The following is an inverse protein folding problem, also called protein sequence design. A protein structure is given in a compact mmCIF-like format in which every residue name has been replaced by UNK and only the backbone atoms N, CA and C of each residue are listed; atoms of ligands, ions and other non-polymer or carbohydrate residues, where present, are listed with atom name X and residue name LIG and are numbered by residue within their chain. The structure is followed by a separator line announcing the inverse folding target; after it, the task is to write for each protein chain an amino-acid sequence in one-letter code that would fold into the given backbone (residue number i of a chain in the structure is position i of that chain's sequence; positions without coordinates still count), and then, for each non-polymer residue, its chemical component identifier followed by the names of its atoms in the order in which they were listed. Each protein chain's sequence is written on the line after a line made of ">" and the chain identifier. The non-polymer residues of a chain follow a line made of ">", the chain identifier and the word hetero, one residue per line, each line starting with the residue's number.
data_IF_297927394905
#
_entry.id   IF_297927394905
#
_cell.length_a   1.000
_cell.length_b   1.000
_cell.length_c   1.000
_cell.angle_alpha   90.00
_cell.angle_beta   90.00
_cell.angle_gamma   90.00
#
_symmetry.space_group_name_H-M   'P 1'
#
loop_
_entity.id
_entity.type
_entity.pdbx_description
1 polymer ?
#
# COMPACT_ATOMS: atom_id res chain seq x y z
N UNK A 1 76.55 -7.84 -9.35
CA UNK A 1 76.06 -9.10 -9.68
C UNK A 1 74.55 -8.89 -10.56
N UNK A 2 74.24 -8.31 -12.28
CA UNK A 2 75.11 -8.84 -13.00
C UNK A 2 74.12 -10.54 -13.39
N UNK A 3 73.26 -10.45 -14.06
CA UNK A 3 72.82 -11.56 -14.94
C UNK A 3 70.62 -11.35 -15.49
N UNK A 4 71.36 -10.82 -16.76
CA UNK A 4 70.92 -11.43 -17.88
C UNK A 4 69.96 -12.39 -17.44
N UNK A 5 69.43 -12.80 -18.59
CA UNK A 5 69.09 -12.67 -20.18
C UNK A 5 68.03 -13.49 -20.98
N UNK A 6 66.53 -12.94 -21.55
CA UNK A 6 66.05 -12.90 -22.76
C UNK A 6 65.81 -14.67 -23.10
N UNK A 7 64.61 -15.10 -23.77
CA UNK A 7 64.52 -15.68 -25.25
C UNK A 7 62.80 -15.41 -25.51
N UNK A 8 62.69 -15.81 -26.81
CA UNK A 8 62.95 -15.62 -27.97
C UNK A 8 62.24 -15.66 -29.27
N UNK A 9 62.16 -14.87 -30.21
CA UNK A 9 62.06 -15.31 -31.76
C UNK A 9 60.48 -15.74 -32.24
N UNK A 10 59.78 -15.20 -33.25
CA UNK A 10 59.81 -15.96 -34.72
C UNK A 10 59.24 -14.88 -34.99
N UNK A 11 59.55 -14.57 -36.32
CA UNK A 11 60.55 -14.50 -37.32
C UNK A 11 60.06 -13.99 -38.63
N UNK A 12 60.82 -13.99 -40.13
CA UNK A 12 60.98 -13.18 -41.32
C UNK A 12 60.17 -12.03 -41.36
N UNK A 13 61.12 -11.12 -42.27
CA UNK A 13 61.77 -11.37 -43.18
C UNK A 13 60.91 -11.58 -45.04
N UNK A 14 60.93 -10.92 -45.74
CA UNK A 14 61.32 -9.70 -46.58
C UNK A 14 60.80 -9.05 -47.92
N UNK A 15 61.20 -7.50 -47.90
CA UNK A 15 61.01 -7.26 -49.20
C UNK A 15 61.38 -5.89 -49.39
N UNK A 16 62.29 -5.91 -50.15
CA UNK A 16 62.96 -4.44 -50.76
C UNK A 16 62.15 -3.46 -51.61
N UNK A 17 61.81 -2.36 -51.98
CA UNK A 17 62.39 -1.62 -53.00
C UNK A 17 61.56 -0.30 -53.36
N UNK A 18 61.84 0.67 -53.92
CA UNK A 18 61.85 1.87 -54.65
C UNK A 18 60.87 2.56 -53.92
N UNK A 19 62.15 3.85 -53.68
CA UNK A 19 61.75 4.99 -53.90
C UNK A 19 61.16 5.94 -55.26
N UNK A 20 60.33 7.18 -55.66
CA UNK A 20 61.07 8.36 -55.76
C UNK A 20 60.17 9.04 -54.72
N UNK A 21 60.18 10.21 -54.45
CA UNK A 21 59.90 11.81 -54.91
C UNK A 21 58.77 11.93 -55.61
N UNK A 22 57.66 13.59 -55.03
CA UNK A 22 57.10 14.16 -55.80
C UNK A 22 56.25 15.39 -54.65
N UNK A 23 56.43 15.92 -55.29
CA UNK A 23 56.27 17.57 -54.28
C UNK A 23 54.55 17.80 -53.70
N UNK A 24 53.93 18.19 -53.04
CA UNK A 24 53.05 19.27 -53.04
C UNK A 24 52.99 20.08 -51.95
N UNK A 25 53.13 21.40 -51.90
CA UNK A 25 52.87 22.42 -50.56
C UNK A 25 51.14 22.42 -50.25
N UNK A 26 50.80 21.84 -49.60
CA UNK A 26 49.26 22.66 -48.26
C UNK A 26 49.87 22.56 -47.29
N UNK A 27 49.59 24.22 -46.63
CA UNK A 27 49.42 24.58 -45.62
C UNK A 27 48.06 24.51 -44.56
N UNK A 28 48.06 23.54 -43.80
CA UNK A 28 47.01 23.84 -42.69
C UNK A 28 47.07 23.86 -41.41
N UNK A 29 47.14 24.55 -41.14
CA UNK A 29 47.56 24.91 -39.01
C UNK A 29 46.11 25.02 -38.98
N UNK A 30 45.32 23.31 -38.49
CA UNK A 30 44.05 23.89 -37.35
C UNK A 30 44.28 23.29 -35.87
N UNK A 31 44.34 24.34 -35.48
CA UNK A 31 44.64 24.25 -33.99
C UNK A 31 43.32 23.55 -33.12
N UNK A 32 43.46 22.88 -32.14
CA UNK A 32 42.74 21.62 -31.34
C UNK A 32 41.49 22.72 -31.05
N UNK A 33 40.42 22.39 -30.92
CA UNK A 33 39.70 23.19 -30.81
C UNK A 33 38.77 22.13 -29.09
N UNK A 34 39.19 22.64 -28.38
CA UNK A 34 38.86 22.11 -26.43
C UNK A 34 37.42 22.69 -26.93
N UNK A 35 36.53 21.32 -27.13
CA UNK A 35 34.85 21.62 -27.15
C UNK A 35 34.28 21.79 -25.55
N UNK A 36 34.92 22.63 -24.68
CA UNK A 36 33.97 23.25 -23.45
C UNK A 36 32.62 22.73 -24.16
N UNK A 37 31.99 21.68 -23.17
CA UNK A 37 30.74 20.91 -22.75
C UNK A 37 30.27 21.77 -21.85
N UNK A 38 29.58 22.57 -21.90
CA UNK A 38 29.00 23.40 -20.74
C UNK A 38 28.25 22.18 -19.85
N UNK A 39 28.99 22.25 -18.52
CA UNK A 39 28.23 21.25 -17.84
C UNK A 39 26.56 21.82 -17.10
N UNK A 40 25.50 21.64 -18.02
CA UNK A 40 24.49 22.08 -17.53
C UNK A 40 24.08 21.70 -16.11
N UNK A 41 24.65 22.34 -15.22
CA UNK A 41 23.66 21.87 -13.87
C UNK A 41 22.20 22.11 -13.67
N UNK A 42 21.71 20.95 -13.76
CA UNK A 42 20.36 20.29 -13.26
C UNK A 42 20.07 20.89 -12.19
N UNK A 43 19.15 21.80 -12.33
CA UNK A 43 19.22 22.41 -10.73
C UNK A 43 18.01 21.21 -10.41
N UNK A 44 18.64 20.44 -9.47
CA UNK A 44 17.67 19.70 -8.63
C UNK A 44 16.84 20.63 -7.71
N UNK A 45 15.85 21.09 -8.51
CA UNK A 45 14.49 21.70 -7.61
C UNK A 45 14.64 21.00 -5.69
N UNK A 46 15.11 21.15 -4.98
CA UNK A 46 15.26 21.14 -3.63
C UNK A 46 14.07 20.96 -3.07
N UNK A 47 13.15 19.86 -3.54
CA UNK A 47 11.70 19.81 -2.50
C UNK A 47 11.92 20.49 -1.23
N UNK A 48 11.41 22.01 -0.72
CA UNK A 48 11.26 22.03 0.78
C UNK A 48 10.63 21.17 1.17
N UNK A 49 11.31 21.23 2.88
CA UNK A 49 11.17 19.95 3.73
C UNK A 49 9.30 20.28 4.29
N UNK A 50 8.54 19.69 3.76
CA UNK A 50 7.44 19.76 4.04
C UNK A 50 7.11 19.18 5.91
N UNK A 51 6.10 20.24 6.32
CA UNK A 51 6.46 19.63 7.51
C UNK A 51 5.19 18.64 8.10
N UNK A 52 5.50 17.65 8.46
CA UNK A 52 4.31 16.51 8.43
C UNK A 52 3.61 16.96 9.60
N UNK A 53 2.28 16.41 8.34
CA UNK A 53 0.64 16.50 9.27
C UNK A 53 1.21 15.46 10.94
N UNK A 54 0.04 16.33 11.78
CA UNK A 54 0.11 15.57 13.26
C UNK A 54 -1.66 15.28 12.88
N UNK A 55 -1.32 13.86 13.64
CA UNK A 55 -3.21 13.18 13.96
C UNK A 55 -2.70 13.38 15.37
N UNK A 56 -3.71 14.53 15.97
CA UNK A 56 -3.96 15.27 16.86
C UNK A 56 -4.52 15.07 18.09
N UNK A 57 -5.68 13.92 17.37
CA UNK A 57 -6.72 13.42 18.24
C UNK A 57 -7.38 11.82 17.49
N UNK A 58 -7.78 11.05 18.36
CA UNK A 58 -8.86 10.17 17.90
C UNK A 58 -9.69 9.86 18.90
N UNK A 59 -10.78 9.90 18.85
CA UNK A 59 -12.29 9.98 19.42
C UNK A 59 -13.00 8.62 18.68
N UNK A 60 -14.04 8.06 19.60
CA UNK A 60 -14.83 7.32 19.28
C UNK A 60 -16.19 7.82 20.23
N UNK A 61 -17.54 6.91 19.53
CA UNK A 61 -18.41 6.88 20.36
C UNK A 61 -19.58 5.65 19.76
N UNK A 62 -19.99 4.94 20.38
CA UNK A 62 -20.84 3.83 20.17
C UNK A 62 -22.47 4.54 19.93
N UNK A 63 -22.79 3.99 18.59
CA UNK A 63 -23.72 4.92 18.12
C UNK A 63 -25.03 3.29 17.86
N UNK A 64 -25.54 3.46 18.96
CA UNK A 64 -26.44 1.63 18.44
C UNK A 64 -25.47 1.12 18.40
N UNK A 65 -25.87 0.22 17.39
CA UNK A 65 -25.24 -0.79 16.78
C UNK A 65 -24.00 -0.24 15.96
N UNK A 66 -23.50 0.45 15.96
CA UNK A 66 -22.42 1.23 15.12
C UNK A 66 -21.47 2.15 16.02
N UNK A 67 -20.25 2.09 15.41
CA UNK A 67 -19.33 2.50 15.84
C UNK A 67 -19.03 3.69 15.30
N UNK A 68 -18.31 4.96 15.84
CA UNK A 68 -17.84 5.93 15.34
C UNK A 68 -16.06 6.67 15.56
N UNK A 69 -15.51 6.55 14.77
CA UNK A 69 -14.07 7.37 15.09
C UNK A 69 -14.29 7.89 14.36
N UNK A 70 -13.33 8.96 15.32
CA UNK A 70 -13.04 10.52 14.16
C UNK A 70 -11.16 10.16 14.55
N UNK A 71 -10.79 10.65 13.50
CA UNK A 71 -9.63 11.04 13.44
C UNK A 71 -9.01 12.57 12.93
N UNK A 72 -8.44 13.31 14.26
CA UNK A 72 -8.37 14.31 13.82
C UNK A 72 -6.71 14.98 13.11
N UNK A 73 -6.71 15.72 12.49
CA UNK A 73 -5.66 15.79 11.70
C UNK A 73 -5.54 17.41 11.54
N UNK A 74 -3.99 18.42 11.42
CA UNK A 74 -3.17 19.31 11.67
C UNK A 74 -3.47 19.98 9.96
N UNK A 75 -3.77 19.28 8.79
CA UNK A 75 -4.28 19.86 7.59
C UNK A 75 -4.76 19.11 6.62
N UNK A 76 -5.17 19.07 5.53
CA UNK A 76 -5.34 18.60 4.26
C UNK A 76 -4.34 17.51 4.69
N UNK A 77 -5.47 16.38 3.83
CA UNK A 77 -4.66 14.56 4.22
C UNK A 77 -5.21 13.99 3.19
N UNK A 78 -4.56 12.75 2.69
CA UNK A 78 -5.18 11.72 1.52
C UNK A 78 -4.77 10.38 2.92
N UNK A 79 -5.52 9.52 2.69
CA UNK A 79 -5.44 8.08 3.27
C UNK A 79 -5.55 6.95 2.62
N UNK A 80 -4.55 5.98 2.99
CA UNK A 80 -5.23 4.64 2.30
C UNK A 80 -5.72 3.53 3.33
N UNK A 81 -6.30 2.86 2.70
CA UNK A 81 -7.14 1.38 3.95
C UNK A 81 -6.75 0.32 3.04
N UNK A 82 -6.90 -0.55 4.12
CA UNK A 82 -6.71 -1.99 3.47
C UNK A 82 -7.23 -2.80 5.02
N UNK A 83 -7.71 -4.14 4.66
CA UNK A 83 -8.11 -5.01 5.88
C UNK A 83 -6.99 -6.04 6.11
N UNK A 84 -6.95 -6.41 7.65
CA UNK A 84 -6.15 -7.80 7.66
C UNK A 84 -7.38 -8.62 8.39
N UNK A 85 -7.09 -9.74 7.78
CA UNK A 85 -7.84 -11.18 8.43
C UNK A 85 -7.11 -11.60 9.76
N UNK A 86 -7.43 -12.29 10.60
CA UNK A 86 -6.18 -12.91 11.66
C UNK A 86 -5.18 -12.30 12.32
N UNK A 87 -5.51 -11.10 13.19
CA UNK A 87 -7.38 -10.68 14.06
C UNK A 87 -7.47 -9.86 12.69
N UNK A 88 -9.28 -9.80 13.10
CA UNK A 88 -9.88 -8.58 11.93
C UNK A 88 -9.54 -7.86 12.28
N UNK A 89 -9.12 -6.97 11.11
CA UNK A 89 -8.64 -4.86 11.53
C UNK A 89 -8.73 -4.67 10.40
N UNK A 90 -9.03 -3.28 10.08
CA UNK A 90 -8.99 -2.48 9.45
C UNK A 90 -7.84 -1.12 9.63
N UNK A 91 -7.17 -1.08 8.68
CA UNK A 91 -6.19 0.08 9.01
C UNK A 91 -6.56 0.95 7.89
N UNK A 92 -6.17 2.24 8.51
CA UNK A 92 -5.60 3.63 7.85
C UNK A 92 -4.50 4.39 7.72
N UNK A 93 -3.80 4.10 6.86
CA UNK A 93 -2.41 4.25 6.54
C UNK A 93 -2.72 6.37 6.17
N UNK A 94 -2.02 7.10 6.44
CA UNK A 94 -1.87 8.87 6.22
C UNK A 94 -0.42 8.91 5.68
N UNK A 95 -0.43 9.58 4.91
CA UNK A 95 1.27 9.86 4.16
C UNK A 95 1.32 11.55 5.27
N UNK A 96 2.44 11.07 4.98
CA UNK A 96 3.14 12.83 5.51
C UNK A 96 2.34 13.13 6.62
N UNK A 97 2.66 11.97 7.44
CA UNK A 97 1.77 12.59 8.67
C UNK A 97 2.72 11.58 10.08
N UNK A 98 2.77 12.25 11.50
CA UNK A 98 3.20 11.73 12.59
C UNK A 98 1.56 11.60 13.36
N UNK A 99 1.93 10.63 14.90
CA UNK A 99 1.42 10.58 15.84
C UNK A 99 1.65 11.98 16.17
N UNK A 100 0.23 12.46 17.07
CA UNK A 100 0.98 13.73 18.10
C UNK A 100 0.00 13.60 19.10
N UNK A 101 -0.21 12.37 19.81
CA UNK A 101 -0.98 11.72 20.90
C UNK A 101 -0.75 11.81 22.06
N UNK A 102 0.77 11.94 22.22
CA UNK A 102 1.50 11.88 23.07
C UNK A 102 3.22 11.61 22.89
N UNK A 103 3.54 11.16 23.95
CA UNK A 103 5.02 11.16 23.73
C UNK A 103 5.25 9.71 23.66
N UNK A 104 4.58 8.79 23.44
CA UNK A 104 4.98 7.42 22.82
C UNK A 104 4.95 7.22 21.68
N UNK A 105 5.50 5.80 21.14
CA UNK A 105 5.47 6.05 19.91
C UNK A 105 4.33 5.41 19.22
N UNK A 106 3.53 4.45 19.83
CA UNK A 106 2.22 3.39 19.88
C UNK A 106 1.35 4.01 21.04
N UNK A 107 0.23 4.29 20.25
CA UNK A 107 -1.28 4.96 21.24
C UNK A 107 -2.10 3.43 21.12
N UNK A 108 -2.24 2.79 21.68
CA UNK A 108 -3.44 2.09 22.42
C UNK A 108 -4.98 3.06 22.69
N UNK A 109 -5.51 2.77 22.68
CA UNK A 109 -7.25 3.53 23.02
C UNK A 109 -8.20 2.03 22.88
N UNK A 110 -8.06 2.03 24.02
CA UNK A 110 -9.47 0.80 24.43
C UNK A 110 -10.48 1.24 24.01
N UNK A 111 -11.34 0.44 23.44
CA UNK A 111 -12.68 0.72 23.35
C UNK A 111 -13.67 -0.25 24.07
N UNK A 112 -13.45 -1.76 23.69
CA UNK A 112 -14.19 -2.54 24.56
C UNK A 112 -15.52 -2.95 23.78
N UNK A 113 -15.95 -2.02 23.06
CA UNK A 113 -17.82 -2.18 22.46
C UNK A 113 -18.00 -3.65 21.55
N UNK A 114 -18.94 -3.83 21.33
CA UNK A 114 -19.45 -4.67 20.38
C UNK A 114 -18.61 -5.27 18.71
N UNK A 115 -18.49 -4.22 18.82
CA UNK A 115 -17.43 -4.19 16.75
C UNK A 115 -16.26 -4.15 16.89
N UNK A 116 -15.74 -3.34 17.95
CA UNK A 116 -14.13 -2.59 17.87
C UNK A 116 -13.76 -2.81 19.41
N UNK A 117 -12.50 -3.46 19.54
CA UNK A 117 -11.86 -3.86 20.64
C UNK A 117 -11.03 -2.83 21.10
N UNK A 118 -10.23 -2.25 19.93
CA UNK A 118 -9.52 -1.08 20.13
C UNK A 118 -9.20 -0.12 19.26
N UNK A 119 -8.21 0.86 19.37
CA UNK A 119 -7.94 1.55 18.06
C UNK A 119 -6.07 1.76 18.86
N UNK A 120 -5.47 1.59 17.37
CA UNK A 120 -4.52 1.38 18.10
C UNK A 120 -3.93 2.98 16.41
N UNK A 121 -2.73 3.76 17.38
CA UNK A 121 -1.65 4.55 16.30
C UNK A 121 -0.22 4.64 16.38
N UNK A 122 0.42 4.44 15.42
CA UNK A 122 1.87 4.36 15.41
C UNK A 122 2.33 4.93 13.96
N UNK A 123 3.56 5.47 14.19
CA UNK A 123 4.30 5.59 13.03
C UNK A 123 4.91 4.28 12.18
N UNK A 124 4.22 3.74 11.53
CA UNK A 124 4.36 2.51 10.91
C UNK A 124 5.75 2.31 10.10
N UNK A 125 6.12 3.54 8.85
CA UNK A 125 6.61 4.03 8.41
C UNK A 125 7.13 5.26 8.23
N UNK A 126 8.53 5.67 8.03
CA UNK A 126 8.95 7.05 7.94
C UNK A 126 7.72 7.95 7.32
N UNK A 127 6.97 9.10 7.89
CA UNK A 127 6.01 9.60 7.57
C UNK A 127 4.78 8.91 7.60
N UNK A 128 4.88 8.01 8.04
CA UNK A 128 3.20 7.66 7.42
C UNK A 128 2.76 6.98 9.01
N UNK A 129 1.82 7.38 9.37
CA UNK A 129 0.48 7.05 10.41
C UNK A 129 -0.13 6.09 10.24
N UNK A 130 -0.42 4.99 10.64
CA UNK A 130 -0.77 3.95 10.77
C UNK A 130 -1.98 4.53 11.97
N UNK A 131 -3.28 4.27 11.56
CA UNK A 131 -4.26 3.51 12.47
C UNK A 131 -5.17 2.61 12.89
N UNK A 132 -5.20 1.49 13.20
CA UNK A 132 -5.68 0.32 13.41
C UNK A 132 -6.87 0.04 14.40
N UNK A 133 -8.15 -0.20 13.67
CA UNK A 133 -9.18 -0.70 14.18
C UNK A 133 -8.82 -2.22 14.47
N UNK A 134 -9.22 -2.51 15.94
CA UNK A 134 -9.29 -3.76 16.30
C UNK A 134 -10.38 -4.51 16.41
N UNK A 135 -11.04 -5.53 15.52
CA UNK A 135 -12.41 -5.76 15.52
C UNK A 135 -12.38 -6.77 16.16
N UNK A 136 -13.55 -6.91 16.94
CA UNK A 136 -13.98 -8.25 17.63
C UNK A 136 -14.60 -9.18 16.95
N UNK A 137 -15.69 -8.76 15.67
CA UNK A 137 -16.56 -9.25 14.76
C UNK A 137 -15.90 -8.55 13.29
N UNK A 138 -15.96 -9.32 12.46
CA UNK A 138 -16.15 -8.91 11.08
C UNK A 138 -17.35 -7.40 10.60
N UNK A 139 -16.72 -6.75 10.42
CA UNK A 139 -17.54 -5.74 10.28
C UNK A 139 -17.43 -4.60 8.98
N UNK A 140 -18.90 -3.82 8.39
CA UNK A 140 -18.31 -3.02 7.20
C UNK A 140 -18.06 -2.13 8.22
N UNK A 141 -17.46 -0.82 7.10
CA UNK A 141 -17.40 0.59 7.45
C UNK A 141 -17.52 1.54 6.29
N UNK A 142 -17.85 2.56 6.70
CA UNK A 142 -17.74 4.10 5.35
C UNK A 142 -16.66 4.74 6.17
N UNK A 143 -15.79 5.60 5.32
CA UNK A 143 -15.33 6.41 5.60
C UNK A 143 -15.29 7.79 5.45
N UNK A 144 -15.98 8.88 5.50
CA UNK A 144 -15.66 10.16 5.04
C UNK A 144 -14.67 11.14 5.43
N UNK A 145 -14.09 12.51 5.07
CA UNK A 145 -13.20 13.67 5.46
C UNK A 145 -14.24 14.40 5.16
N UNK A 146 -13.84 15.04 6.48
CA UNK A 146 -14.50 16.54 7.03
C UNK A 146 -13.49 17.25 6.91
N UNK A 147 -13.61 18.85 6.36
CA UNK A 147 -12.83 20.21 6.39
C UNK A 147 -13.27 20.45 7.67
N UNK A 148 -12.59 21.31 8.25
CA UNK A 148 -12.97 22.73 9.06
C UNK A 148 -13.60 21.98 10.96
N UNK A 149 -12.55 21.20 11.41
CA UNK A 149 -11.32 20.73 11.51
C UNK A 149 -10.92 19.73 10.19
N UNK A 150 -10.00 19.38 9.92
CA UNK A 150 -9.49 18.40 9.11
C UNK A 150 -9.52 17.10 9.69
N UNK A 151 -10.61 16.13 9.22
CA UNK A 151 -11.16 14.64 10.04
C UNK A 151 -11.36 13.42 9.06
N UNK A 152 -10.72 12.46 9.45
CA UNK A 152 -11.32 10.98 9.24
C UNK A 152 -12.09 11.02 9.67
N UNK A 153 -13.34 10.51 9.33
CA UNK A 153 -15.08 9.93 10.20
C UNK A 153 -15.02 8.42 9.37
N UNK A 154 -14.71 7.57 10.77
CA UNK A 154 -15.27 6.04 10.06
C UNK A 154 -16.30 5.87 10.69
N UNK A 155 -17.08 5.00 10.37
CA UNK A 155 -17.85 4.48 10.87
C UNK A 155 -18.47 2.80 10.77
N UNK A 156 -18.22 2.14 11.58
CA UNK A 156 -18.28 0.84 11.91
C UNK A 156 -19.70 0.61 12.07
N UNK A 157 -20.33 -0.41 11.10
CA UNK A 157 -21.45 -1.32 10.93
C UNK A 157 -21.21 -2.69 11.16
N UNK A 158 -22.29 -3.72 12.04
CA UNK A 158 -22.57 -4.73 11.68
C UNK A 158 -22.28 -5.80 10.28
N UNK A 159 -21.70 -6.41 10.27
CA UNK A 159 -22.41 -6.74 8.10
C UNK A 159 -23.76 -7.13 8.23
N UNK A 160 -23.93 -6.54 6.96
CA UNK A 160 -25.20 -6.95 6.62
C UNK A 160 -25.90 -8.42 6.81
N UNK A 161 -26.42 -8.35 8.08
CA UNK A 161 -27.00 -10.16 8.17
C UNK A 161 -27.25 -10.61 6.73
N UNK A 162 -26.86 -11.80 5.68
CA UNK A 162 -27.67 -12.57 4.87
C UNK A 162 -29.38 -12.41 5.09
N UNK A 163 -30.23 -12.26 4.37
CA UNK A 163 -31.24 -11.94 4.25
C UNK A 163 -31.18 -13.89 3.82
N UNK A 164 -31.39 -14.77 5.07
CA UNK A 164 -32.08 -15.94 5.17
C UNK A 164 -33.27 -15.92 4.49
N UNK A 165 -33.32 -16.71 3.40
CA UNK A 165 -35.03 -16.25 2.34
C UNK A 165 -36.17 -16.85 3.63
N UNK A 166 -37.16 -16.19 3.57
CA UNK A 166 -37.90 -16.54 4.88
C UNK A 166 -38.28 -18.44 4.64
N UNK A 167 -38.44 -19.12 5.61
CA UNK A 167 -38.85 -20.25 5.79
C UNK A 167 -39.93 -20.37 4.75
N UNK A 168 -39.81 -21.03 3.62
CA UNK A 168 -41.24 -21.10 2.76
C UNK A 168 -42.00 -21.89 4.03
N UNK A 169 -43.14 -21.24 4.21
CA UNK A 169 -43.91 -21.91 4.96
C UNK A 169 -44.87 -23.13 4.06
N UNK A 170 -44.27 -23.79 4.23
CA UNK A 170 -44.42 -25.45 4.55
C UNK A 170 -45.78 -25.21 5.16
N UNK A 171 -46.53 -25.17 4.39
CA UNK A 171 -48.23 -24.69 4.81
C UNK A 171 -48.55 -26.55 5.40
N UNK A 172 -48.98 -26.10 6.32
CA UNK A 172 -49.22 -27.71 7.66
C UNK A 172 -50.54 -28.62 6.47
N UNK A 173 -49.68 -29.37 5.42
CA UNK A 173 -50.75 -30.79 4.97
C UNK A 173 -51.71 -30.98 5.84
N UNK A 174 -52.69 -31.40 5.92
CA UNK A 174 -53.18 -32.45 7.25
C UNK A 174 -52.96 -33.41 6.85
N UNK A 175 -52.42 -34.35 7.76
CA UNK A 175 -52.28 -35.61 7.73
C UNK A 175 -53.82 -36.38 8.01
N UNK A 176 -54.79 -36.63 7.42
CA UNK A 176 -55.64 -37.65 7.46
C UNK A 176 -56.09 -37.97 5.65
N UNK A 177 -56.26 -39.05 5.26
CA UNK A 177 -56.53 -40.43 5.79
C UNK A 177 -55.57 -41.87 5.07
N UNK A 178 -55.32 -42.77 5.40
CA UNK A 178 -54.61 -43.70 4.67
C UNK A 178 -55.53 -44.68 4.08
N UNK A 179 -55.72 -44.58 2.77
CA UNK A 179 -56.50 -45.83 2.19
C UNK A 179 -55.64 -46.80 2.14
N UNK A 180 -56.17 -47.35 3.14
CA UNK A 180 -55.46 -49.20 2.99
C UNK A 180 -55.64 -49.89 2.28
N UNK A 181 -55.18 -49.73 0.96
CA UNK A 181 -55.69 -51.45 0.58
C UNK A 181 -56.21 -52.73 0.77
N UNK A 182 -57.11 -53.42 0.74
CA UNK A 182 -57.39 -54.94 0.74
C UNK A 182 -58.45 -55.69 -0.45
N UNK A 183 -57.57 -56.63 -0.91
CA UNK A 183 -58.09 -56.97 -2.12
C UNK A 183 -59.69 -57.83 -2.08
N UNK A 184 -60.63 -58.12 -2.80
CA UNK A 184 -61.29 -58.98 -3.30
C UNK A 184 -61.45 -60.66 -2.71
N UNK A 185 -62.29 -61.42 -2.04
CA UNK A 185 -62.44 -62.51 -2.59
C UNK A 185 -63.68 -62.31 -2.54
N UNK A 186 -64.83 -63.00 -2.99
CA UNK A 186 -65.96 -64.11 -2.85
C UNK A 186 -66.59 -64.43 -4.60
N UNK A 187 -66.49 -65.85 -4.80
CA UNK A 187 -67.64 -66.94 -5.21
C UNK A 187 -68.71 -67.08 -4.50
N UNK A 188 -69.88 -66.89 -5.94
CA UNK A 188 -70.99 -68.16 -5.59
C UNK A 188 -71.60 -67.49 -7.41
#
# INVERSE_FOLDING_TARGET
>A
MRTATSISIRGEAVSRLRSPKTRAAAAATLAFAVALVPWTAASARQAAPSTPLRVSSVRFWPLGESTRVVIELSGEFTYRYDRLSNPERIYFDIPNSRPALGEQRIHTIPVGDTLLQQIRVSGTQPNVTRVVLDLNVRAEFTAAQLANPPRLVVELKPPARPVSQAPKTESPAPKASQAKAAPTPAET
#
